data_IF_714136982267
#
_entry.id   IF_714136982267
#
_cell.length_a   1.000
_cell.length_b   1.000
_cell.length_c   1.000
_cell.angle_alpha   90.00
_cell.angle_beta   90.00
_cell.angle_gamma   90.00
#
_symmetry.space_group_name_H-M   'P 1'
#
loop_
_entity.id
_entity.type
_entity.pdbx_description
1 polymer ?
#
# COMPACT_ATOMS: atom_id res chain seq x y z
N UNK A 1 -19.93 -37.22 -1.57
CA UNK A 1 -21.03 -37.75 -1.75
C UNK A 1 -22.13 -37.94 -0.86
N UNK A 2 -21.77 -39.15 0.36
CA UNK A 2 -22.64 -39.34 1.28
C UNK A 2 -22.84 -38.07 2.40
N UNK A 3 -21.73 -37.26 2.73
CA UNK A 3 -21.72 -36.12 3.80
C UNK A 3 -22.67 -35.24 3.18
N UNK A 4 -22.90 -34.99 1.95
CA UNK A 4 -23.87 -34.02 1.39
C UNK A 4 -25.20 -34.67 1.35
N UNK A 5 -25.54 -35.40 1.30
CA UNK A 5 -27.15 -35.93 1.55
C UNK A 5 -27.47 -36.41 3.06
N UNK A 6 -26.23 -36.60 4.29
CA UNK A 6 -27.05 -36.02 5.12
C UNK A 6 -27.44 -34.85 5.78
N UNK A 7 -26.74 -34.07 5.19
CA UNK A 7 -27.47 -32.66 5.64
C UNK A 7 -28.53 -32.20 5.44
N UNK A 8 -29.26 -32.93 4.40
CA UNK A 8 -30.91 -32.87 4.24
C UNK A 8 -31.95 -33.73 4.76
N UNK A 9 -31.25 -34.61 5.57
CA UNK A 9 -32.15 -35.35 6.16
C UNK A 9 -32.38 -34.85 7.51
N UNK A 10 -33.68 -35.33 8.21
CA UNK A 10 -33.83 -34.93 9.72
C UNK A 10 -33.35 -35.77 10.46
N UNK A 11 -32.99 -35.11 11.92
CA UNK A 11 -31.70 -35.03 12.75
C UNK A 11 -32.36 -36.74 13.59
N UNK A 12 -33.30 -36.98 13.44
CA UNK A 12 -33.82 -38.56 13.91
C UNK A 12 -33.84 -39.56 13.16
N UNK A 13 -33.58 -39.44 11.90
CA UNK A 13 -33.12 -39.95 10.91
C UNK A 13 -31.76 -40.50 10.91
N UNK A 14 -31.44 -39.25 11.11
CA UNK A 14 -29.66 -39.22 10.50
C UNK A 14 -29.24 -40.14 12.26
N UNK A 15 -29.71 -39.67 13.53
CA UNK A 15 -29.40 -40.42 14.77
C UNK A 15 -29.59 -41.88 14.13
N UNK A 16 -30.51 -42.34 13.83
CA UNK A 16 -31.11 -43.69 13.32
C UNK A 16 -29.79 -44.19 12.16
N UNK A 17 -29.65 -43.69 11.01
CA UNK A 17 -28.46 -44.17 10.44
C UNK A 17 -26.95 -43.98 10.99
N UNK A 18 -27.12 -43.11 11.45
CA UNK A 18 -25.26 -43.51 12.11
C UNK A 18 -24.94 -44.36 14.01
N UNK A 19 -26.02 -45.17 14.49
CA UNK A 19 -26.33 -45.89 15.38
C UNK A 19 -26.04 -44.67 16.87
N UNK A 20 -26.23 -43.07 16.47
CA UNK A 20 -26.30 -42.62 18.05
C UNK A 20 -27.66 -42.73 19.20
N UNK A 21 -27.34 -42.82 19.90
CA UNK A 21 -28.49 -43.11 20.71
C UNK A 21 -29.68 -42.42 20.34
N UNK A 22 -30.92 -42.61 20.53
CA UNK A 22 -32.18 -41.48 20.68
C UNK A 22 -32.19 -40.57 21.78
N UNK A 23 -31.28 -40.48 23.03
CA UNK A 23 -31.63 -39.74 24.03
C UNK A 23 -29.85 -38.86 23.86
N UNK A 24 -29.29 -38.82 23.20
CA UNK A 24 -27.90 -38.20 22.62
C UNK A 24 -28.47 -37.26 23.04
N UNK A 25 -27.99 -36.03 23.30
CA UNK A 25 -28.21 -34.55 23.78
C UNK A 25 -26.75 -34.17 22.59
N UNK A 26 -27.59 -33.79 21.22
CA UNK A 26 -26.39 -33.43 19.77
C UNK A 26 -26.32 -32.13 20.27
N UNK A 27 -26.50 -31.57 20.44
CA UNK A 27 -25.86 -29.67 21.04
C UNK A 27 -25.02 -30.03 21.81
N UNK A 28 -25.53 -30.74 22.72
CA UNK A 28 -24.25 -30.75 24.21
C UNK A 28 -23.02 -31.35 23.31
N UNK A 29 -23.00 -32.48 22.95
CA UNK A 29 -22.00 -33.43 21.95
C UNK A 29 -21.43 -32.27 20.93
N UNK A 30 -22.25 -31.61 19.71
CA UNK A 30 -21.47 -30.25 18.86
C UNK A 30 -20.80 -29.19 20.19
N UNK A 31 -21.30 -29.43 21.12
CA UNK A 31 -20.51 -27.91 21.99
C UNK A 31 -19.50 -28.07 22.30
N UNK A 32 -19.04 -29.63 23.04
CA UNK A 32 -18.25 -30.32 23.41
C UNK A 32 -17.03 -30.50 22.53
N UNK A 33 -16.40 -30.13 21.35
CA UNK A 33 -15.86 -29.57 20.54
C UNK A 33 -15.45 -28.30 20.32
N UNK A 34 -15.75 -27.31 20.79
CA UNK A 34 -16.09 -25.63 20.82
C UNK A 34 -14.72 -25.45 21.94
N UNK A 35 -14.87 -24.27 22.06
CA UNK A 35 -14.17 -23.57 23.19
C UNK A 35 -14.90 -23.37 24.56
N UNK A 36 -14.47 -23.70 25.53
CA UNK A 36 -14.23 -24.19 26.99
C UNK A 36 -14.47 -22.51 28.12
N UNK A 37 -15.16 -22.29 29.00
CA UNK A 37 -16.79 -22.94 28.53
C UNK A 37 -17.59 -22.74 27.77
N UNK A 38 -18.39 -23.56 27.91
CA UNK A 38 -19.42 -23.41 26.63
C UNK A 38 -20.57 -23.00 26.73
N UNK A 39 -20.91 -22.00 25.60
CA UNK A 39 -21.83 -21.13 26.13
C UNK A 39 -23.34 -21.93 26.94
N UNK A 40 -24.03 -21.39 27.64
CA UNK A 40 -25.14 -21.92 28.38
C UNK A 40 -26.07 -22.09 27.15
N UNK A 41 -26.13 -23.42 27.53
CA UNK A 41 -27.23 -23.90 26.20
C UNK A 41 -28.69 -23.58 26.55
N UNK A 42 -28.93 -22.50 25.58
CA UNK A 42 -30.26 -21.53 25.48
C UNK A 42 -31.29 -23.02 25.18
N UNK A 43 -32.45 -23.00 26.07
CA UNK A 43 -33.60 -23.69 25.63
C UNK A 43 -33.73 -23.55 24.70
N UNK A 44 -33.01 -24.10 23.27
CA UNK A 44 -33.23 -24.24 22.25
C UNK A 44 -35.09 -25.47 21.90
N UNK A 45 -36.10 -24.48 22.47
CA UNK A 45 -37.28 -24.73 22.23
C UNK A 45 -37.47 -24.66 20.80
N UNK A 46 -36.92 -24.44 20.10
CA UNK A 46 -37.57 -24.15 18.74
C UNK A 46 -36.35 -25.40 17.60
N UNK A 47 -35.64 -26.29 18.30
CA UNK A 47 -35.11 -27.08 17.66
C UNK A 47 -35.59 -28.70 17.74
N UNK A 48 -36.36 -28.85 16.79
CA UNK A 48 -37.13 -30.16 16.51
C UNK A 48 -36.04 -31.14 15.72
N UNK A 49 -36.15 -32.72 16.41
CA UNK A 49 -35.62 -33.46 16.10
C UNK A 49 -36.02 -33.82 14.21
N UNK A 50 -37.10 -33.71 13.77
CA UNK A 50 -37.39 -33.32 12.50
C UNK A 50 -37.15 -32.31 11.71
N UNK A 51 -36.19 -31.51 12.36
CA UNK A 51 -35.65 -30.90 11.49
C UNK A 51 -34.25 -30.98 10.54
N UNK A 52 -34.09 -30.54 9.78
CA UNK A 52 -32.46 -30.81 9.11
C UNK A 52 -31.38 -30.96 9.65
N UNK A 53 -30.44 -32.03 9.53
CA UNK A 53 -29.03 -31.72 10.21
C UNK A 53 -28.51 -30.21 10.05
N UNK A 54 -28.48 -29.54 8.59
CA UNK A 54 -28.03 -28.37 8.42
C UNK A 54 -28.67 -27.46 9.08
N UNK A 55 -29.62 -27.26 9.01
CA UNK A 55 -30.23 -26.31 10.35
C UNK A 55 -30.05 -26.25 11.96
N UNK A 56 -30.08 -27.66 12.35
CA UNK A 56 -29.78 -28.17 13.68
C UNK A 56 -28.14 -27.30 13.59
N UNK A 57 -27.31 -28.13 13.06
CA UNK A 57 -25.77 -27.27 12.73
C UNK A 57 -26.14 -25.98 12.58
N UNK A 58 -26.82 -25.19 11.70
CA UNK A 58 -26.83 -23.62 11.36
C UNK A 58 -27.08 -23.09 12.68
N UNK A 59 -28.08 -23.83 13.40
CA UNK A 59 -28.62 -22.62 14.46
C UNK A 59 -27.42 -22.94 15.63
N UNK A 60 -27.11 -24.30 15.55
CA UNK A 60 -25.59 -24.20 17.15
C UNK A 60 -24.70 -23.29 16.90
N UNK A 61 -24.06 -22.99 15.68
CA UNK A 61 -23.23 -21.98 15.23
C UNK A 61 -23.36 -20.73 14.92
N UNK A 62 -24.72 -20.51 15.39
CA UNK A 62 -25.30 -19.38 15.28
C UNK A 62 -25.39 -19.07 16.69
N UNK A 63 -25.54 -19.55 17.72
CA UNK A 63 -25.46 -19.03 19.27
C UNK A 63 -24.02 -19.05 19.12
N UNK A 64 -23.65 -20.31 19.45
CA UNK A 64 -21.96 -20.21 19.42
C UNK A 64 -21.06 -18.58 18.94
N UNK A 65 -21.43 -18.47 17.40
CA UNK A 65 -20.91 -17.09 17.35
C UNK A 65 -21.45 -15.66 18.12
N UNK A 66 -22.54 -15.94 17.98
CA UNK A 66 -23.30 -14.73 19.62
C UNK A 66 -22.62 -14.64 20.67
N UNK A 67 -22.42 -15.99 21.06
CA UNK A 67 -21.52 -15.95 22.02
C UNK A 67 -19.73 -15.27 22.34
N UNK A 68 -18.97 -16.17 21.66
CA UNK A 68 -17.86 -15.97 21.28
C UNK A 68 -17.75 -14.92 20.76
N UNK A 69 -18.08 -14.06 19.68
CA UNK A 69 -18.20 -12.41 19.62
C UNK A 69 -18.95 -11.54 20.15
N UNK A 70 -19.37 -12.03 21.47
CA UNK A 70 -20.45 -10.73 22.28
C UNK A 70 -20.89 -10.00 21.24
N UNK A 71 -21.69 -10.62 20.23
CA UNK A 71 -22.32 -10.12 19.54
C UNK A 71 -23.72 -9.51 19.86
N UNK A 72 -24.47 -8.31 19.61
CA UNK A 72 -25.87 -8.28 20.41
C UNK A 72 -26.91 -8.79 19.03
N UNK A 73 -27.63 -8.29 19.79
CA UNK A 73 -29.04 -9.16 18.92
C UNK A 73 -29.67 -8.73 17.33
N UNK A 74 -29.19 -7.16 17.34
CA UNK A 74 -29.36 -6.76 16.37
C UNK A 74 -28.80 -6.71 15.08
N UNK A 75 -27.95 -7.64 14.76
CA UNK A 75 -26.92 -8.25 14.15
C UNK A 75 -27.55 -10.11 13.08
N UNK A 76 -28.72 -10.64 13.82
CA UNK A 76 -29.55 -11.65 13.58
C UNK A 76 -29.38 -12.17 12.82
N UNK A 77 -29.65 -11.40 11.12
CA UNK A 77 -29.70 -11.70 10.13
C UNK A 77 -28.37 -11.98 9.48
N UNK A 78 -27.37 -11.42 9.76
CA UNK A 78 -25.60 -11.57 9.54
C UNK A 78 -25.20 -12.39 10.01
N UNK A 79 -25.57 -12.69 11.39
CA UNK A 79 -24.68 -14.03 11.99
C UNK A 79 -25.77 -15.79 11.24
N UNK A 80 -27.09 -15.76 10.73
CA UNK A 80 -27.31 -16.48 10.37
C UNK A 80 -26.85 -16.91 9.25
N UNK A 81 -26.92 -16.36 8.17
CA UNK A 81 -25.94 -16.07 7.14
C UNK A 81 -24.42 -16.52 6.99
N UNK A 82 -23.65 -16.17 7.49
CA UNK A 82 -22.14 -16.60 8.75
C UNK A 82 -22.45 -17.91 8.50
N UNK A 83 -23.10 -18.38 9.75
CA UNK A 83 -23.23 -19.21 10.55
C UNK A 83 -23.96 -20.40 9.29
N UNK A 84 -24.82 -20.07 8.57
CA UNK A 84 -25.35 -21.06 7.31
C UNK A 84 -24.02 -21.04 5.96
N UNK A 85 -22.79 -20.90 6.01
CA UNK A 85 -21.27 -21.24 5.37
C UNK A 85 -20.62 -22.02 5.78
N UNK A 86 -20.78 -21.94 7.15
CA UNK A 86 -19.76 -22.69 8.19
C UNK A 86 -20.90 -24.20 8.51
N UNK A 87 -22.04 -24.56 7.96
CA UNK A 87 -23.17 -25.55 8.59
C UNK A 87 -22.41 -27.00 8.20
N UNK A 88 -21.32 -26.97 6.92
CA UNK A 88 -20.87 -27.98 6.32
C UNK A 88 -19.23 -28.53 7.42
N UNK A 89 -18.71 -26.73 8.18
CA UNK A 89 -17.35 -27.19 8.43
C UNK A 89 -17.68 -28.05 9.87
N UNK A 90 -16.65 -28.80 10.31
CA UNK A 90 -16.02 -29.66 11.59
C UNK A 90 -16.29 -28.38 12.44
N UNK A 91 -16.71 -28.74 13.63
CA UNK A 91 -16.74 -27.50 15.22
C UNK A 91 -15.41 -27.24 15.51
N UNK A 92 -14.72 -28.43 15.50
CA UNK A 92 -13.38 -28.74 16.50
C UNK A 92 -12.27 -27.86 15.06
N UNK A 93 -13.11 -27.61 13.83
CA UNK A 93 -12.05 -26.66 12.92
C UNK A 93 -12.62 -25.56 12.94
N UNK A 94 -13.44 -25.17 13.58
CA UNK A 94 -14.13 -23.69 13.47
C UNK A 94 -12.89 -23.37 14.68
N UNK A 95 -13.18 -24.23 15.82
CA UNK A 95 -12.50 -24.02 17.15
C UNK A 95 -10.91 -23.28 16.72
N UNK A 96 -10.40 -24.55 15.98
CA UNK A 96 -8.21 -24.36 16.24
C UNK A 96 -8.75 -23.35 14.64
N UNK A 97 -9.05 -23.00 13.77
CA UNK A 97 -9.11 -21.65 13.22
C UNK A 97 -9.37 -20.47 14.31
N UNK A 98 -10.38 -20.54 15.00
CA UNK A 98 -10.66 -19.57 15.77
C UNK A 98 -8.97 -19.14 16.62
N UNK A 99 -8.88 -20.46 17.23
CA UNK A 99 -7.50 -20.26 18.22
C UNK A 99 -5.96 -20.13 17.39
N UNK A 100 -5.80 -20.17 16.51
CA UNK A 100 -4.90 -19.87 15.24
C UNK A 100 -4.97 -18.26 15.32
N UNK A 101 -5.82 -17.56 14.77
CA UNK A 101 -5.94 -16.51 14.57
C UNK A 101 -6.19 -15.63 16.17
N UNK A 102 -6.92 -16.15 17.06
CA UNK A 102 -6.55 -15.12 18.33
C UNK A 102 -5.61 -15.16 19.14
N UNK A 103 -5.16 -16.41 19.14
CA UNK A 103 -4.01 -16.62 20.23
C UNK A 103 -2.71 -16.71 19.37
N UNK A 104 -2.46 -17.58 18.84
CA UNK A 104 -1.07 -17.42 17.64
C UNK A 104 -0.75 -16.17 17.03
N UNK A 105 -2.06 -15.71 16.45
CA UNK A 105 -2.33 -14.42 15.22
C UNK A 105 -2.39 -13.31 16.18
N UNK A 106 -2.48 -12.98 17.36
CA UNK A 106 -2.71 -12.00 18.19
C UNK A 106 -4.41 -11.22 17.81
N UNK A 107 -5.01 -12.01 16.68
CA UNK A 107 -6.04 -10.73 16.07
C UNK A 107 -7.44 -10.88 17.38
N UNK A 108 -7.33 -9.47 16.98
CA UNK A 108 -8.80 -9.55 17.56
C UNK A 108 -10.11 -9.77 17.30
N UNK A 109 -11.22 -10.38 18.62
CA UNK A 109 -11.99 -10.96 18.24
C UNK A 109 -13.11 -10.25 17.38
N UNK A 110 -13.25 -8.98 17.52
CA UNK A 110 -14.07 -8.13 16.37
C UNK A 110 -13.71 -8.13 14.88
N UNK A 111 -11.90 -8.13 14.78
CA UNK A 111 -11.55 -8.50 13.85
C UNK A 111 -12.00 -9.65 13.31
N UNK A 112 -11.49 -10.56 13.66
CA UNK A 112 -11.61 -11.99 13.03
C UNK A 112 -13.33 -12.05 12.79
N UNK A 113 -14.72 -11.67 13.19
CA UNK A 113 -16.11 -10.97 12.83
C UNK A 113 -15.39 -10.27 11.81
N UNK A 114 -15.52 -9.01 11.75
CA UNK A 114 -15.36 -8.29 10.92
C UNK A 114 -15.02 -8.40 9.28
N UNK A 115 -13.78 -9.16 9.32
CA UNK A 115 -13.87 -9.79 8.07
C UNK A 115 -13.65 -10.88 7.48
N UNK A 116 -14.89 -11.75 8.55
CA UNK A 116 -14.82 -13.11 8.20
C UNK A 116 -13.53 -13.99 7.76
N UNK A 117 -12.46 -13.86 8.49
CA UNK A 117 -11.15 -14.54 8.58
C UNK A 117 -11.42 -16.23 8.78
N UNK A 118 -12.51 -16.54 9.69
CA UNK A 118 -12.99 -17.77 9.54
C UNK A 118 -13.14 -18.89 8.70
N UNK A 119 -13.97 -18.13 7.48
CA UNK A 119 -14.55 -18.73 6.06
C UNK A 119 -13.41 -19.42 5.49
N UNK A 120 -12.18 -18.89 4.95
CA UNK A 120 -11.08 -18.69 4.12
C UNK A 120 -9.41 -19.27 5.03
N UNK A 121 -9.90 -19.68 6.14
CA UNK A 121 -8.57 -19.91 6.93
C UNK A 121 -8.19 -21.33 6.68
N UNK A 122 -7.13 -21.57 6.43
CA UNK A 122 -6.14 -22.67 6.41
C UNK A 122 -5.57 -22.60 7.69
N UNK A 123 -5.96 -23.69 8.48
CA UNK A 123 -5.43 -23.60 9.63
C UNK A 123 -4.05 -23.86 10.29
N UNK A 124 -3.39 -25.07 9.14
CA UNK A 124 -2.32 -25.64 9.21
C UNK A 124 -1.07 -24.48 8.44
N UNK A 125 -1.14 -23.83 7.23
CA UNK A 125 -1.42 -23.04 6.47
C UNK A 125 -1.02 -21.93 7.49
N UNK A 126 -1.32 -21.57 8.02
CA UNK A 126 -1.33 -20.53 8.73
C UNK A 126 -0.46 -20.47 10.17
N UNK A 127 -0.35 -21.70 10.85
CA UNK A 127 0.11 -22.01 12.33
C UNK A 127 1.70 -22.02 11.15
N UNK A 128 1.99 -22.48 9.89
CA UNK A 128 3.02 -23.13 9.06
C UNK A 128 3.78 -21.50 9.14
N UNK A 129 3.10 -20.70 8.81
CA UNK A 129 3.22 -19.22 8.52
C UNK A 129 3.80 -18.37 9.83
N UNK A 130 3.02 -18.66 10.99
CA UNK A 130 3.47 -18.15 12.02
C UNK A 130 4.13 -18.89 12.75
N UNK A 131 4.81 -19.96 12.73
CA UNK A 131 6.00 -20.42 13.18
C UNK A 131 7.27 -19.93 11.90
N UNK A 132 7.33 -19.78 10.54
CA UNK A 132 8.03 -19.54 9.64
C UNK A 132 8.70 -18.30 9.40
N UNK A 133 7.73 -16.96 9.42
CA UNK A 133 7.78 -16.19 9.49
C UNK A 133 7.56 -15.26 9.97
N UNK A 134 8.86 -14.59 11.36
CA UNK A 134 8.58 -13.92 12.52
C UNK A 134 8.36 -12.37 11.94
N UNK A 135 9.01 -11.83 11.12
CA UNK A 135 9.40 -10.57 10.05
C UNK A 135 8.97 -10.37 8.86
N UNK A 136 8.95 -9.45 8.51
CA UNK A 136 8.65 -9.61 7.04
C UNK A 136 9.29 -7.28 6.89
N UNK A 137 10.36 -7.88 6.52
CA UNK A 137 11.26 -6.02 6.45
C UNK A 137 11.26 -5.25 7.55
N UNK A 138 11.74 -6.18 8.46
CA UNK A 138 11.69 -5.59 10.24
C UNK A 138 10.14 -5.19 11.03
N UNK A 139 9.19 -5.86 10.21
CA UNK A 139 7.82 -5.63 10.77
C UNK A 139 7.34 -6.89 11.16
N UNK A 140 6.80 -6.98 12.57
CA UNK A 140 6.10 -8.30 13.04
C UNK A 140 4.95 -8.98 11.93
N UNK A 141 5.11 -10.65 11.41
CA UNK A 141 3.92 -10.69 10.90
C UNK A 141 2.88 -10.47 11.16
N UNK A 142 2.35 -10.62 12.56
CA UNK A 142 1.11 -10.69 13.03
C UNK A 142 0.95 -8.63 13.22
N UNK A 143 2.02 -8.21 13.46
CA UNK A 143 1.61 -6.57 13.26
C UNK A 143 1.00 -6.31 11.98
N UNK A 144 2.02 -7.16 10.68
CA UNK A 144 1.06 -6.92 9.40
C UNK A 144 -0.74 -7.60 8.92
N UNK A 145 -1.01 -8.72 9.72
CA UNK A 145 -1.96 -9.63 10.02
C UNK A 145 -2.93 -8.70 10.67
N UNK A 146 -2.54 -7.65 11.71
CA UNK A 146 -3.54 -6.71 12.34
C UNK A 146 -4.21 -6.05 11.39
N UNK A 147 -2.81 -5.66 11.16
CA UNK A 147 -3.16 -4.40 9.29
C UNK A 147 -4.32 -4.27 8.32
N UNK A 148 -3.73 -5.40 7.93
CA UNK A 148 -4.43 -6.43 6.81
C UNK A 148 -5.05 -7.72 7.43
N UNK A 149 -5.80 -8.34 7.88
CA UNK A 149 -6.70 -8.96 8.25
C UNK A 149 -6.75 -10.53 7.02
N UNK A 150 -6.76 -9.90 5.97
CA UNK A 150 -6.80 -11.04 4.76
C UNK A 150 -5.10 -11.70 4.35
N UNK A 151 -4.15 -10.90 5.13
CA UNK A 151 -2.85 -11.70 4.96
C UNK A 151 -3.08 -13.54 5.50
N UNK A 152 -4.38 -13.79 6.32
CA UNK A 152 -4.63 -15.19 6.54
C UNK A 152 -4.73 -16.14 5.25
N UNK A 153 -4.84 -15.36 4.01
CA UNK A 153 -5.37 -16.28 2.92
C UNK A 153 -3.89 -16.62 2.39
N UNK A 154 -2.76 -16.12 2.66
CA UNK A 154 -1.45 -16.33 2.25
C UNK A 154 -1.28 -17.51 2.10
N UNK A 155 -0.32 -17.67 1.12
CA UNK A 155 0.58 -19.56 1.40
C UNK A 155 1.99 -19.20 1.56
N UNK A 156 2.79 -19.89 2.58
CA UNK A 156 4.19 -19.83 2.81
C UNK A 156 5.11 -19.19 1.32
N UNK A 157 5.10 -20.12 0.32
CA UNK A 157 5.48 -20.40 -0.46
C UNK A 157 6.24 -18.38 -1.37
N UNK A 158 4.55 -17.97 -1.75
CA UNK A 158 4.55 -16.77 -1.47
C UNK A 158 4.72 -15.37 -1.27
N UNK A 159 4.71 -15.98 0.71
CA UNK A 159 4.76 -14.64 1.28
C UNK A 159 6.55 -14.91 1.26
N UNK A 160 7.41 -15.84 1.06
CA UNK A 160 8.44 -16.06 1.11
C UNK A 160 9.34 -15.34 0.17
N UNK A 161 8.74 -15.48 -0.93
CA UNK A 161 9.26 -15.04 -2.25
C UNK A 161 8.72 -13.51 -1.95
N UNK A 162 7.74 -12.83 -1.67
CA UNK A 162 7.48 -11.83 -1.89
C UNK A 162 8.39 -10.64 -0.74
N UNK A 163 9.03 -11.52 0.45
CA UNK A 163 9.47 -11.52 1.42
C UNK A 163 10.84 -10.79 0.97
N UNK A 164 11.35 -12.17 0.58
CA UNK A 164 12.62 -11.70 -0.26
C UNK A 164 13.11 -11.11 -1.11
N UNK A 165 12.23 -10.44 -2.27
CA UNK A 165 12.06 -10.10 -3.12
C UNK A 165 12.04 -8.19 -2.87
N UNK A 166 11.34 -8.28 -1.50
CA UNK A 166 11.03 -6.74 -1.07
C UNK A 166 12.20 -6.08 -0.31
N UNK A 167 12.97 -7.19 0.30
CA UNK A 167 13.96 -7.12 1.24
C UNK A 167 15.78 -6.65 0.10
N UNK A 168 15.85 -7.38 -0.57
CA UNK A 168 16.73 -7.50 -1.85
C UNK A 168 16.65 -5.97 -2.37
N UNK A 169 15.36 -5.17 -2.70
CA UNK A 169 15.06 -4.20 -3.35
C UNK A 169 15.14 -3.20 -1.84
N UNK A 170 15.52 -2.78 -1.12
CA UNK A 170 15.85 -2.19 0.04
C UNK A 170 14.12 -1.59 0.45
N UNK A 171 13.15 -1.86 -0.05
CA UNK A 171 11.95 -1.43 1.01
C UNK A 171 12.00 -1.68 2.07
N UNK A 172 11.66 -0.08 2.34
CA UNK A 172 11.66 0.13 4.25
C UNK A 172 10.67 -0.62 4.52
N UNK A 173 10.21 -0.81 5.95
CA UNK A 173 8.90 -1.14 6.95
C UNK A 173 7.96 -0.18 6.62
N UNK A 174 8.70 1.28 6.69
CA UNK A 174 7.26 1.98 5.77
C UNK A 174 6.93 1.88 4.98
N UNK A 175 7.07 1.65 4.18
CA UNK A 175 6.35 1.33 3.41
C UNK A 175 5.01 0.24 2.51
N UNK A 176 5.94 -0.56 3.26
CA UNK A 176 5.22 -2.14 3.82
C UNK A 176 3.85 -1.84 4.99
N UNK A 177 4.17 -1.12 6.02
CA UNK A 177 3.22 -0.59 6.78
C UNK A 177 1.98 0.28 6.30
N UNK A 178 2.21 0.95 4.56
CA UNK A 178 1.53 1.76 4.39
C UNK A 178 0.54 1.22 3.17
N UNK A 179 1.25 0.35 3.21
CA UNK A 179 0.45 -1.19 2.12
C UNK A 179 0.51 -2.47 2.40
N UNK A 180 0.28 -2.97 3.00
CA UNK A 180 0.43 -4.22 3.28
C UNK A 180 -0.61 -5.44 2.40
N UNK A 181 -1.03 -4.92 1.62
CA UNK A 181 -1.72 -5.36 0.52
C UNK A 181 -1.16 -6.11 -0.48
N UNK A 182 0.13 -5.34 -0.73
CA UNK A 182 1.21 -6.21 -1.62
C UNK A 182 1.81 -7.36 -1.56
N UNK A 183 1.86 -8.19 -0.06
CA UNK A 183 1.76 -8.64 0.19
C UNK A 183 0.45 -10.39 -0.28
N UNK A 184 -0.39 -9.70 -0.63
CA UNK A 184 -1.58 -10.45 -1.35
C UNK A 184 -1.54 -10.84 -3.19
N UNK A 185 -0.76 -9.89 -3.32
CA UNK A 185 -0.40 -10.13 -5.04
C UNK A 185 0.17 -11.55 -5.09
N UNK A 186 -0.10 -12.36 -6.08
CA UNK A 186 0.69 -13.00 -6.59
C UNK A 186 1.52 -13.02 -7.34
N UNK A 187 3.50 -13.41 -7.20
CA UNK A 187 4.55 -13.58 -7.81
C UNK A 187 4.24 -13.03 -9.39
N UNK A 188 3.79 -13.61 -9.80
CA UNK A 188 3.77 -13.07 -11.44
C UNK A 188 3.17 -11.89 -11.77
N UNK A 189 2.02 -11.21 -10.85
CA UNK A 189 1.63 -9.74 -10.96
C UNK A 189 2.48 -8.94 -10.51
N UNK A 190 3.03 -9.07 -8.90
CA UNK A 190 4.18 -8.19 -8.86
C UNK A 190 5.07 -8.29 -9.35
N UNK A 191 5.73 -9.81 -10.25
CA UNK A 191 7.40 -8.99 -10.85
C UNK A 191 6.58 -8.24 -12.39
N UNK A 192 5.68 -8.71 -12.65
CA UNK A 192 5.18 -7.62 -13.74
C UNK A 192 4.97 -6.68 -13.39
N UNK A 193 4.67 -5.80 -12.63
CA UNK A 193 4.70 -4.56 -12.08
C UNK A 193 6.06 -4.00 -11.79
N UNK A 194 6.84 -4.82 -11.13
CA UNK A 194 8.01 -4.29 -10.81
C UNK A 194 9.31 -3.94 -12.10
N UNK A 195 8.93 -5.00 -13.52
CA UNK A 195 9.59 -4.83 -14.11
C UNK A 195 9.10 -3.33 -15.27
N UNK A 196 7.70 -3.02 -15.10
CA UNK A 196 7.20 -1.90 -15.80
C UNK A 196 7.24 -0.51 -14.96
N UNK A 197 7.86 -0.60 -13.91
CA UNK A 197 8.10 0.59 -12.88
C UNK A 197 9.96 0.68 -13.19
N UNK A 198 10.73 -0.42 -13.30
CA UNK A 198 11.91 -0.64 -13.43
C UNK A 198 12.56 0.34 -14.58
N UNK A 199 11.38 -0.08 -15.60
CA UNK A 199 11.57 0.35 -16.69
C UNK A 199 11.56 1.72 -17.38
N UNK A 200 10.55 2.42 -16.93
CA UNK A 200 10.39 3.75 -17.39
C UNK A 200 10.97 4.57 -16.00
N UNK A 201 12.34 5.56 -16.44
CA UNK A 201 12.75 6.55 -16.04
C UNK A 201 12.49 7.78 -15.43
N UNK A 202 11.03 8.20 -15.37
CA UNK A 202 9.95 8.46 -14.95
C UNK A 202 9.84 8.02 -13.31
N UNK A 203 9.15 6.79 -13.24
CA UNK A 203 8.88 6.00 -12.07
C UNK A 203 10.39 5.70 -11.20
N UNK A 204 11.44 5.21 -12.00
CA UNK A 204 12.57 5.19 -10.97
C UNK A 204 12.87 6.41 -9.69
N UNK A 205 12.17 7.54 -9.61
CA UNK A 205 12.12 8.30 -8.72
C UNK A 205 11.79 7.90 -7.39
N UNK A 206 10.48 7.26 -7.80
CA UNK A 206 9.19 6.39 -6.81
C UNK A 206 9.80 5.36 -5.88
N UNK A 207 10.90 5.22 -6.21
CA UNK A 207 11.29 3.74 -5.62
C UNK A 207 11.42 3.72 -3.90
N UNK A 208 11.66 5.33 -3.52
CA UNK A 208 12.11 5.90 -2.07
C UNK A 208 10.61 6.09 -1.76
N UNK A 209 9.56 6.41 -2.45
CA UNK A 209 8.75 6.92 -2.17
C UNK A 209 7.60 5.95 -1.67
N UNK A 210 6.65 6.58 0.12
CA UNK A 210 6.09 5.60 0.77
C UNK A 210 4.80 5.32 -0.13
N UNK A 211 4.31 5.63 -1.01
CA UNK A 211 3.19 4.98 -1.82
C UNK A 211 3.80 4.42 -2.94
N UNK A 212 4.64 4.06 -3.24
CA UNK A 212 5.46 3.12 -4.08
C UNK A 212 4.56 2.01 -4.27
N UNK A 213 4.50 0.95 -3.39
CA UNK A 213 3.69 0.14 -3.40
C UNK A 213 2.64 -0.19 -3.63
N UNK A 214 2.10 1.25 -3.05
CA UNK A 214 0.27 1.36 -3.06
C UNK A 214 -0.45 1.34 -5.00
N UNK A 215 0.89 1.87 -5.82
CA UNK A 215 0.55 1.86 -7.31
C UNK A 215 0.50 0.30 -7.75
N UNK A 216 1.07 -0.44 -7.22
CA UNK A 216 1.03 -2.37 -7.87
C UNK A 216 -0.39 -2.46 -7.44
N UNK A 217 -0.66 -2.27 -6.13
CA UNK A 217 -2.51 -2.89 -5.40
C UNK A 217 -3.38 -2.31 -6.56
N UNK A 218 -3.09 -0.89 -6.70
CA UNK A 218 -3.97 -0.38 -8.03
C UNK A 218 -3.84 0.15 -9.62
N UNK A 219 -2.98 -1.18 -9.76
CA UNK A 219 -2.42 -0.92 -11.44
C UNK A 219 -3.27 -0.46 -12.51
N UNK A 220 -4.97 -1.15 -12.31
CA UNK A 220 -5.73 -1.35 -12.82
C UNK A 220 -6.49 0.44 -13.38
N UNK A 221 -6.46 0.90 -12.09
CA UNK A 221 -7.35 2.13 -11.81
C UNK A 221 -6.09 3.31 -12.28
N UNK A 222 -4.75 3.29 -12.35
CA UNK A 222 -3.77 3.89 -12.71
C UNK A 222 -3.81 3.88 -13.98
N UNK A 223 -3.69 2.67 -15.17
CA UNK A 223 -3.82 2.72 -16.31
C UNK A 223 -5.10 3.50 -16.72
N UNK A 224 -6.17 3.47 -16.32
CA UNK A 224 -7.33 3.74 -16.56
C UNK A 224 -7.39 5.64 -16.77
N UNK A 225 -6.44 6.26 -15.07
CA UNK A 225 -6.32 7.27 -14.80
C UNK A 225 -5.43 7.91 -16.00
N UNK A 226 -4.09 7.17 -16.02
CA UNK A 226 -3.71 7.33 -16.95
C UNK A 226 -3.91 7.89 -18.75
N UNK A 227 -4.17 6.83 -19.19
CA UNK A 227 -5.62 6.74 -20.46
C UNK A 227 -6.30 8.28 -20.24
N UNK A 228 -7.04 8.41 -19.01
CA UNK A 228 -7.94 9.87 -19.13
C UNK A 228 -6.70 10.90 -19.09
N UNK A 229 -6.21 11.29 -18.19
CA UNK A 229 -5.29 11.61 -18.36
C UNK A 229 -3.99 12.49 -19.97
N UNK A 230 -3.83 11.56 -20.36
CA UNK A 230 -3.13 11.41 -22.18
C UNK A 230 -4.48 12.05 -22.87
N UNK A 231 -6.17 11.32 -22.46
CA UNK A 231 -7.44 12.03 -23.40
C UNK A 231 -7.06 13.70 -22.96
N UNK A 232 -7.13 13.92 -21.78
CA UNK A 232 -7.14 15.84 -21.53
C UNK A 232 -6.00 16.33 -21.46
N UNK A 233 -4.75 15.78 -22.28
CA UNK A 233 -3.54 16.41 -22.86
C UNK A 233 -2.57 17.13 -21.41
N UNK A 234 -3.16 16.17 -20.27
CA UNK A 234 -2.24 16.09 -19.23
C UNK A 234 -0.97 15.67 -18.92
N UNK A 235 0.29 16.03 -19.15
CA UNK A 235 1.58 15.42 -19.29
C UNK A 235 1.63 14.99 -17.92
N UNK A 236 1.18 16.05 -16.49
CA UNK A 236 2.03 15.89 -15.53
C UNK A 236 0.64 15.74 -14.05
N UNK A 237 0.95 14.88 -13.48
CA UNK A 237 0.27 14.41 -12.17
C UNK A 237 0.77 14.06 -11.19
N UNK A 238 1.05 13.91 -9.92
CA UNK A 238 1.09 13.76 -8.63
C UNK A 238 1.18 12.26 -8.78
N UNK A 239 1.39 11.25 -8.40
CA UNK A 239 1.54 9.95 -7.95
C UNK A 239 0.24 9.82 -7.14
N UNK A 240 0.82 11.00 -6.19
CA UNK A 240 -0.36 10.93 -4.78
C UNK A 240 -2.04 10.92 -5.35
N UNK A 241 -2.39 11.42 -6.56
CA UNK A 241 -3.50 12.05 -6.79
C UNK A 241 -3.76 11.03 -7.83
N UNK A 242 -3.08 9.71 -8.31
CA UNK A 242 -2.85 8.80 -9.18
C UNK A 242 -3.96 7.55 -8.06
N UNK A 243 -3.60 7.56 -6.82
CA UNK A 243 -3.64 6.76 -6.06
C UNK A 243 -4.90 7.02 -5.04
N UNK A 244 -5.54 8.15 -5.24
CA UNK A 244 -6.64 8.79 -4.19
C UNK A 244 -7.86 8.38 -4.66
N UNK A 245 -8.67 8.59 -4.18
CA UNK A 245 -10.13 8.26 -4.11
C UNK A 245 -10.69 8.87 -5.86
N UNK A 246 -12.04 8.37 -6.22
CA UNK A 246 -12.31 8.92 -7.46
C UNK A 246 -12.53 10.50 -7.53
N UNK A 247 -12.99 10.43 -6.86
CA UNK A 247 -13.41 11.94 -6.37
C UNK A 247 -12.32 12.98 -6.45
N UNK A 248 -11.32 12.75 -5.43
CA UNK A 248 -10.30 13.37 -4.87
C UNK A 248 -9.01 13.59 -6.56
N UNK A 249 -9.17 12.85 -7.59
CA UNK A 249 -8.38 12.63 -8.42
C UNK A 249 -9.37 13.66 -9.57
N UNK A 250 -10.74 13.69 -9.61
CA UNK A 250 -11.43 14.64 -10.57
C UNK A 250 -11.09 16.09 -10.07
N UNK A 251 -11.68 16.21 -8.69
CA UNK A 251 -11.65 17.70 -7.63
C UNK A 251 -9.94 18.07 -8.44
N UNK A 252 -8.43 16.91 -8.45
CA UNK A 252 -7.53 17.56 -8.68
C UNK A 252 -7.26 18.04 -10.19
N UNK A 253 -8.23 17.33 -10.57
CA UNK A 253 -8.17 17.82 -12.63
C UNK A 253 -9.08 19.35 -12.59
N UNK A 254 -10.27 18.83 -12.12
CA UNK A 254 -11.22 19.97 -12.43
C UNK A 254 -10.58 21.59 -11.62
N UNK A 255 -9.66 21.34 -10.64
CA UNK A 255 -9.42 22.98 -10.23
C UNK A 255 -7.76 22.95 -10.38
N UNK A 256 -7.74 22.43 -11.39
CA UNK A 256 -5.90 22.74 -12.40
C UNK A 256 -4.50 22.40 -11.05
N UNK A 257 -5.26 22.03 -10.39
CA UNK A 257 -4.29 21.48 -8.82
C UNK A 257 -3.26 20.51 -8.77
N UNK A 258 -2.77 20.82 -9.57
CA UNK A 258 -1.84 19.76 -11.01
C UNK A 258 -0.18 19.76 -10.02
N UNK A 259 -0.32 20.11 -8.56
CA UNK A 259 0.98 20.77 -8.10
C UNK A 259 1.33 19.37 -6.91
N UNK A 260 2.68 19.13 -7.12
CA UNK A 260 3.51 18.47 -5.88
C UNK A 260 2.89 19.10 -5.10
N UNK A 261 2.75 18.21 -3.94
CA UNK A 261 2.57 18.50 -2.35
C UNK A 261 4.28 18.95 -2.10
N UNK A 262 3.99 20.25 -1.40
CA UNK A 262 5.40 21.11 -0.79
C UNK A 262 5.94 19.65 0.36
N UNK A 263 5.55 18.92 1.16
CA UNK A 263 5.89 17.98 1.94
C UNK A 263 6.64 16.78 1.31
N UNK A 264 6.12 16.34 0.25
CA UNK A 264 6.34 15.19 -0.63
C UNK A 264 8.13 15.53 -1.29
N UNK A 265 7.70 16.64 -2.24
CA UNK A 265 9.11 17.59 -2.73
C UNK A 265 10.38 16.87 -1.74
N UNK A 266 9.72 17.82 -0.40
CA UNK A 266 11.37 18.36 0.59
C UNK A 266 11.32 16.63 1.26
N UNK A 267 10.36 16.07 1.13
CA UNK A 267 10.90 14.36 1.45
C UNK A 267 11.56 13.20 0.53
N UNK A 268 11.44 13.62 -0.67
CA UNK A 268 12.11 12.66 -1.29
C UNK A 268 13.46 13.80 -1.68
N UNK A 269 13.51 15.10 -1.77
CA UNK A 269 14.85 15.78 -2.33
C UNK A 269 15.61 15.30 -1.19
N UNK A 270 15.16 15.65 0.11
CA UNK A 270 16.04 15.48 1.79
C UNK A 270 16.33 14.23 1.64
N UNK A 271 16.19 12.91 1.13
CA UNK A 271 16.14 11.24 1.07
C UNK A 271 17.77 11.83 -0.13
N UNK A 272 17.63 12.81 -1.35
CA UNK A 272 18.24 12.77 -2.05
C UNK A 272 19.71 13.18 -1.30
N UNK A 273 20.05 14.71 -0.78
CA UNK A 273 20.58 14.93 -0.27
C UNK A 273 21.00 14.52 1.02
N UNK A 274 20.42 14.21 1.88
CA UNK A 274 20.43 13.34 3.37
C UNK A 274 20.44 14.49 4.20
N UNK A 275 19.52 15.41 4.34
CA UNK A 275 19.35 16.94 4.82
C UNK A 275 18.22 16.80 4.98
N UNK A 276 17.32 17.26 6.17
CA UNK A 276 16.01 17.78 6.86
C UNK A 276 15.27 17.91 5.45
N UNK A 277 13.69 17.27 5.41
CA UNK A 277 12.75 18.11 4.52
C UNK A 277 12.73 19.00 4.82
N UNK A 278 12.52 19.71 6.13
CA UNK A 278 11.84 21.26 6.62
C UNK A 278 13.02 22.01 5.72
N UNK A 279 14.02 21.98 5.83
CA UNK A 279 15.43 22.59 5.25
C UNK A 279 15.16 22.82 4.02
N UNK A 280 14.77 21.85 3.39
CA UNK A 280 14.49 21.44 1.92
C UNK A 280 13.44 22.50 1.68
N UNK A 281 12.50 22.22 2.42
CA UNK A 281 11.45 23.41 2.41
C UNK A 281 11.40 24.72 2.20
N UNK A 282 11.95 25.09 2.88
CA UNK A 282 12.85 26.64 3.34
C UNK A 282 13.69 27.24 1.84
N UNK A 283 14.80 26.20 1.53
CA UNK A 283 15.47 26.73 0.52
C UNK A 283 14.91 26.72 -1.04
N UNK A 284 13.81 25.38 -1.07
CA UNK A 284 12.93 25.65 -2.37
C UNK A 284 11.82 26.87 -2.48
N UNK A 285 11.44 27.25 -1.24
CA UNK A 285 10.64 28.32 -1.25
C UNK A 285 11.42 30.15 -1.40
N UNK A 286 12.05 30.26 -1.91
CA UNK A 286 13.36 31.71 -2.38
C UNK A 286 12.60 31.54 -4.11
N UNK A 287 12.10 30.85 -4.59
CA UNK A 287 12.16 30.59 -5.98
C UNK A 287 10.31 30.67 -6.38
N UNK A 288 9.99 31.14 -6.70
CA UNK A 288 8.64 31.64 -7.14
C UNK A 288 7.24 30.42 -7.38
N UNK A 289 8.25 30.09 -8.45
CA UNK A 289 7.48 28.24 -8.95
C UNK A 289 8.23 27.39 -9.08
N UNK A 290 8.77 27.22 -7.49
CA UNK A 290 9.44 25.72 -7.27
C UNK A 290 8.39 24.39 -7.16
N UNK A 291 7.06 24.94 -6.70
CA UNK A 291 5.83 24.22 -6.67
C UNK A 291 5.42 23.76 -7.96
N UNK A 292 5.94 24.38 -9.37
CA UNK A 292 5.33 24.23 -10.61
C UNK A 292 6.06 23.94 -11.21
N UNK A 293 7.62 22.79 -10.85
CA UNK A 293 8.80 22.45 -11.69
C UNK A 293 7.91 20.86 -11.01
N UNK A 294 8.71 20.20 -12.08
CA UNK A 294 8.34 18.53 -11.96
C UNK A 294 10.01 17.95 -11.28
N UNK A 295 9.46 17.04 -10.18
CA UNK A 295 10.63 16.34 -9.57
C UNK A 295 11.51 15.84 -10.02
N UNK A 296 10.87 15.14 -11.70
CA UNK A 296 11.64 14.39 -12.48
C UNK A 296 13.01 15.27 -12.87
N UNK A 297 12.22 16.49 -13.20
CA UNK A 297 13.78 17.28 -13.59
C UNK A 297 14.85 18.03 -12.55
N UNK A 298 13.62 18.32 -11.24
CA UNK A 298 14.79 18.84 -10.05
C UNK A 298 15.59 17.51 -10.05
N UNK A 299 15.05 16.47 -9.75
CA UNK A 299 16.62 14.75 -9.59
C UNK A 299 17.39 15.15 -11.13
N UNK A 300 17.13 14.84 -12.07
CA UNK A 300 17.59 15.17 -13.23
C UNK A 300 19.16 16.23 -13.15
N UNK A 301 18.44 17.47 -12.67
CA UNK A 301 19.58 18.72 -12.58
C UNK A 301 20.60 18.42 -11.78
N UNK A 302 20.24 17.83 -10.26
CA UNK A 302 20.72 17.13 -8.71
C UNK A 302 21.76 16.22 -8.86
N UNK A 303 21.42 15.19 -9.63
CA UNK A 303 22.43 14.15 -10.04
C UNK A 303 23.48 14.56 -11.19
N UNK A 304 22.81 15.21 -11.70
CA UNK A 304 24.12 16.11 -12.89
C UNK A 304 24.87 16.65 -11.56
N UNK A 305 24.65 17.55 -10.80
CA UNK A 305 25.08 18.60 -10.53
C UNK A 305 26.08 17.90 -8.99
N UNK A 306 25.73 16.64 -8.53
CA UNK A 306 26.02 16.13 -7.47
C UNK A 306 27.58 14.90 -8.86
N UNK A 307 27.62 15.33 -9.27
CA UNK A 307 28.97 14.34 -10.43
C UNK A 307 29.96 15.59 -10.60
N UNK A 308 29.73 16.68 -10.21
CA UNK A 308 30.81 17.87 -10.31
C UNK A 308 30.94 18.79 -9.23
N UNK A 309 30.03 18.59 -8.11
CA UNK A 309 30.20 19.69 -7.38
C UNK A 309 29.80 19.05 -6.08
N UNK A 310 30.31 20.09 -4.91
CA UNK A 310 29.46 19.12 -3.55
C UNK A 310 28.16 19.38 -3.02
N UNK A 311 27.93 18.68 -2.28
CA UNK A 311 26.62 18.83 -1.71
C UNK A 311 26.15 20.38 -1.31
N UNK A 312 27.50 20.80 -0.50
CA UNK A 312 27.36 21.70 0.52
C UNK A 312 27.44 23.11 -0.59
N UNK A 313 28.30 22.79 -1.56
CA UNK A 313 28.19 24.25 -3.42
C UNK A 313 26.40 24.52 -3.47
N UNK A 314 26.07 23.30 -4.07
CA UNK A 314 24.63 22.72 -4.67
C UNK A 314 23.73 23.63 -3.37
N UNK A 315 24.09 23.25 -1.79
CA UNK A 315 22.79 23.77 -1.02
C UNK A 315 22.79 25.24 -0.70
N UNK A 316 24.18 26.00 -1.08
CA UNK A 316 24.55 27.59 -1.07
C UNK A 316 23.50 27.70 -2.40
N UNK A 317 23.43 27.13 -3.74
CA UNK A 317 22.76 27.68 -4.68
C UNK A 317 21.73 26.60 -5.29
N UNK A 318 20.75 26.32 -4.04
CA UNK A 318 19.77 25.20 -4.19
C UNK A 318 18.87 25.32 -5.22
N UNK A 319 18.08 26.61 -5.80
CA UNK A 319 17.40 26.69 -6.48
C UNK A 319 17.84 26.24 -8.11
N UNK A 320 19.11 26.05 -8.19
CA UNK A 320 19.68 25.41 -9.79
C UNK A 320 19.18 24.61 -9.99
N UNK A 321 18.57 23.52 -9.35
CA UNK A 321 18.09 22.05 -9.66
C UNK A 321 16.57 22.78 -10.46
N UNK A 322 15.71 23.85 -10.04
CA UNK A 322 14.76 23.95 -10.91
C UNK A 322 14.66 23.77 -12.56
N UNK A 323 15.80 24.16 -13.12
CA UNK A 323 16.09 24.59 -14.21
C UNK A 323 16.64 22.87 -14.99
N UNK A 324 16.16 23.02 -16.09
CA UNK A 324 16.62 22.25 -17.17
C UNK A 324 17.92 21.93 -16.74
N UNK A 325 18.37 20.61 -17.00
CA UNK A 325 19.72 19.98 -16.75
C UNK A 325 20.36 20.51 -17.92
N UNK A 326 19.89 20.37 -19.24
CA UNK A 326 20.48 20.33 -20.59
C UNK A 326 20.98 22.20 -20.81
N UNK A 327 19.93 22.99 -19.86
CA UNK A 327 20.12 24.73 -19.43
C UNK A 327 21.33 24.48 -18.82
N UNK A 328 21.43 24.19 -17.45
CA UNK A 328 21.99 23.92 -16.55
C UNK A 328 23.97 23.85 -16.92
N UNK A 329 23.48 22.34 -17.86
CA UNK A 329 24.68 21.75 -18.35
C UNK A 329 25.62 22.79 -19.61
N UNK A 330 24.69 23.38 -20.41
CA UNK A 330 25.13 24.11 -21.55
C UNK A 330 26.08 25.17 -20.80
N UNK A 331 25.32 26.13 -19.98
CA UNK A 331 25.62 27.17 -18.96
C UNK A 331 27.21 27.33 -18.39
N UNK A 332 27.16 25.85 -17.62
CA UNK A 332 28.36 25.60 -17.07
C UNK A 332 29.63 25.16 -17.31
N UNK A 333 29.10 24.38 -18.56
CA UNK A 333 30.45 24.21 -19.42
C UNK A 333 31.15 25.46 -20.20
N UNK A 334 30.32 26.64 -20.55
CA UNK A 334 31.15 27.24 -20.63
C UNK A 334 31.83 28.22 -19.72
N UNK A 335 30.82 28.60 -18.74
CA UNK A 335 31.61 29.47 -17.21
C UNK A 335 33.01 28.16 -16.71
N UNK A 336 32.64 27.23 -16.92
CA UNK A 336 33.87 26.25 -16.43
C UNK A 336 35.01 26.74 -16.79
N UNK A 337 34.43 26.61 -18.60
CA UNK A 337 35.95 26.63 -19.46
C UNK A 337 36.28 28.42 -19.32
N UNK A 338 36.08 29.15 -19.12
CA UNK A 338 36.15 30.44 -19.28
C UNK A 338 36.94 30.79 -17.70
N UNK A 339 36.49 29.67 -16.70
CA UNK A 339 36.98 30.12 -15.26
C UNK A 339 38.66 29.45 -15.18
N UNK A 340 38.57 28.04 -16.40
CA UNK A 340 39.86 27.72 -16.33
C UNK A 340 41.08 28.54 -17.22
N UNK A 341 40.41 29.55 -17.97
CA UNK A 341 41.38 30.37 -18.43
C UNK A 341 42.15 31.83 -17.93
N UNK A 342 41.39 32.05 -16.60
CA UNK A 342 41.44 32.65 -15.51
C UNK A 342 42.52 32.83 -14.57
N UNK A 343 43.51 33.48 -14.35
CA UNK A 343 44.40 33.46 -13.33
C UNK A 343 43.79 32.99 -11.77
N UNK A 344 45.27 31.99 -11.29
CA UNK A 344 44.66 31.54 -10.16
C UNK A 344 43.59 32.50 -8.93
N UNK A 345 44.40 33.29 -8.91
CA UNK A 345 43.93 34.75 -8.04
C UNK A 345 42.72 34.45 -8.46
N UNK A 346 42.15 35.02 -9.63
CA UNK A 346 40.78 35.02 -10.19
C UNK A 346 39.91 34.19 -10.83
N UNK A 347 40.08 32.90 -9.98
CA UNK A 347 39.13 31.81 -10.28
C UNK A 347 38.15 32.18 -9.80
N UNK A 348 36.67 31.66 -10.04
CA UNK A 348 35.68 31.44 -9.37
C UNK A 348 35.71 30.05 -8.82
N UNK A 349 35.22 30.13 -6.99
CA UNK A 349 34.73 28.88 -6.61
C UNK A 349 34.02 28.15 -6.83
N UNK A 350 33.59 26.67 -6.55
CA UNK A 350 32.60 25.70 -7.06
C UNK A 350 30.93 26.90 -6.91
N UNK A 351 30.73 26.72 -5.82
CA UNK A 351 29.77 27.65 -5.39
C UNK A 351 29.27 29.25 -6.15
N UNK A 352 30.40 29.66 -6.22
CA UNK A 352 30.26 30.87 -7.54
C UNK A 352 30.25 30.83 -9.44
N UNK A 353 30.54 29.51 -9.55
CA UNK A 353 30.08 29.41 -10.37
C UNK A 353 28.84 28.91 -10.61
N UNK A 354 28.14 27.93 -9.70
CA UNK A 354 26.65 27.75 -9.59
C UNK A 354 25.46 28.93 -9.67
N UNK A 355 25.93 29.90 -8.82
CA UNK A 355 25.61 31.34 -8.75
C UNK A 355 25.20 32.41 -9.87
N UNK A 356 26.58 32.00 -10.94
CA UNK A 356 26.56 32.41 -11.95
C UNK A 356 25.99 31.87 -13.28
N UNK A 357 25.74 30.33 -13.34
CA UNK A 357 25.35 29.71 -13.80
C UNK A 357 23.61 30.27 -14.02
N UNK A 358 23.31 30.23 -12.68
CA UNK A 358 21.91 30.77 -12.19
C UNK A 358 21.18 32.32 -13.26
N UNK A 359 22.41 33.22 -12.55
CA UNK A 359 22.80 34.65 -12.96
C UNK A 359 22.67 34.57 -14.96
N UNK A 360 23.19 34.04 -15.55
CA UNK A 360 23.69 33.50 -16.75
C UNK A 360 22.06 33.33 -17.51
N UNK A 361 21.12 32.33 -16.42
CA UNK A 361 20.07 31.77 -17.33
C UNK A 361 19.03 32.62 -16.91
N UNK A 362 19.21 33.53 -15.77
CA UNK A 362 17.51 34.35 -15.14
C UNK A 362 18.01 35.78 -15.71
N UNK A 363 19.07 36.00 -16.12
CA UNK A 363 19.18 37.86 -16.87
C UNK A 363 18.80 38.10 -17.85
N UNK A 364 17.89 36.81 -19.22
CA UNK A 364 17.24 37.27 -20.28
C UNK A 364 16.12 37.21 -19.51
N UNK A 365 15.51 36.62 -18.63
CA UNK A 365 14.15 37.12 -17.83
C UNK A 365 13.92 37.58 -16.41
N UNK A 366 14.92 38.73 -16.68
CA UNK A 366 15.20 39.89 -15.53
C UNK A 366 14.74 39.58 -14.10
N UNK A 367 15.07 38.22 -13.65
CA UNK A 367 15.50 37.50 -12.42
C UNK A 367 13.75 37.70 -12.31
N UNK A 368 12.86 37.25 -12.78
CA UNK A 368 11.59 37.26 -12.31
C UNK A 368 11.08 35.28 -11.79
N UNK A 369 12.48 34.58 -12.14
CA UNK A 369 12.58 33.07 -12.12
C UNK A 369 11.92 32.65 -13.11
N UNK A 370 11.29 32.90 -14.24
CA UNK A 370 10.98 32.22 -15.74
C UNK A 370 11.73 32.04 -16.23
N UNK A 371 13.42 31.89 -16.29
CA UNK A 371 14.08 31.05 -16.64
C UNK A 371 14.29 29.61 -16.27
N UNK A 372 13.18 29.34 -15.35
CA UNK A 372 13.03 27.60 -15.11
C UNK A 372 11.92 27.20 -16.50
N UNK A 373 11.22 28.25 -17.18
CA UNK A 373 10.65 28.07 -17.96
C UNK A 373 10.99 27.85 -19.58
N UNK A 374 11.70 27.16 -20.35
CA UNK A 374 12.27 27.50 -21.69
C UNK A 374 13.07 25.90 -21.73
N UNK A 375 12.52 25.67 -23.09
CA UNK A 375 13.19 25.31 -24.08
C UNK A 375 12.52 24.34 -24.90
N UNK A 376 12.37 24.73 -26.61
CA UNK A 376 11.73 24.24 -27.73
C UNK A 376 10.63 23.35 -27.92
N UNK A 377 9.37 23.01 -26.76
CA UNK A 377 8.24 22.36 -27.23
C UNK A 377 6.96 23.34 -26.94
N UNK A 378 6.37 23.63 -27.92
CA UNK A 378 5.41 24.75 -27.59
C UNK A 378 4.33 24.19 -27.24
N UNK A 379 4.38 23.19 -26.54
CA UNK A 379 2.59 22.52 -25.64
C UNK A 379 3.30 23.32 -24.31
N UNK A 380 4.04 23.91 -24.18
CA UNK A 380 4.08 24.31 -22.54
C UNK A 380 4.08 25.69 -22.79
N UNK A 381 3.56 26.60 -23.65
CA UNK A 381 3.56 27.73 -23.68
C UNK A 381 2.08 28.19 -22.89
N UNK A 382 0.70 27.32 -23.22
CA UNK A 382 0.02 27.25 -23.26
C UNK A 382 -0.87 27.45 -21.87
N UNK A 383 0.04 26.86 -20.61
CA UNK A 383 0.24 27.13 -19.18
C UNK A 383 0.31 28.43 -18.76
N UNK A 384 0.84 29.17 -19.03
CA UNK A 384 2.36 30.59 -18.02
C UNK A 384 0.98 31.37 -18.52
N UNK A 385 -0.32 31.68 -19.39
CA UNK A 385 -1.01 32.66 -19.17
C UNK A 385 -2.83 32.72 -19.00
N UNK A 386 -2.69 31.93 -17.30
CA UNK A 386 -3.98 31.50 -17.02
C UNK A 386 -3.76 32.03 -15.10
#
# INVERSE_FOLDING_TARGET
>A
MIMSLANNVPMISFKTFTGISKNENVVENLYSYLHKPPPDIPPMEDINEHEKVSYFRQKCLSHYFRWRFQLSNTCEKKIDIIASRFRNKSFSRIKYSFDVLHEDGKMPIQRIWKYNCLQKCSENDLKILFNEIQTICDISFVELLEIEPALHKMKLKNVILLKNFLEEHNIKSEQIKNCPKILLLDEKDFLTEWNLIITLPQWKVLFKHPLLLRTFVLKDKLKYRLEYLRYLNVSHIHIYYLIKTPHDFERCIKSGGMKYRAKEINLILGHYLRTNPARVGEMLSKHPFWRKIELYNMLNTLNYLKSKFSIADIENNFYIILYHKDKVENVLENLIHENKLLDDSNRYTSSQLLALCVYEIEKKFHFTGDGVWDTNNPQQLLISHE
#
